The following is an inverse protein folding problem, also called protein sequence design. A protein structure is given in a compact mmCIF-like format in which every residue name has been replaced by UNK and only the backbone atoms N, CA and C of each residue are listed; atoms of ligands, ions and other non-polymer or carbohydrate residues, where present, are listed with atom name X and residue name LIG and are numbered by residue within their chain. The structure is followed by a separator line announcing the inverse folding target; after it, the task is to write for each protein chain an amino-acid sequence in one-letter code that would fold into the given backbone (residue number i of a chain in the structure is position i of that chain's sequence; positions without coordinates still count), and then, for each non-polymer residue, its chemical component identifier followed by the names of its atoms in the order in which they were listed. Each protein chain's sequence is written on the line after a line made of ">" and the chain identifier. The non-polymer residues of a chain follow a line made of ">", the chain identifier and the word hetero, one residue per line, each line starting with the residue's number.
data_IF_344781834453
#
_entry.id   IF_344781834453
#
_cell.length_a   1.000
_cell.length_b   1.000
_cell.length_c   1.000
_cell.angle_alpha   90.00
_cell.angle_beta   90.00
_cell.angle_gamma   90.00
#
_symmetry.space_group_name_H-M   'P 1'
#
loop_
_entity.id
_entity.type
_entity.pdbx_description
1 polymer ?
#
# COMPACT_ATOMS: atom_id res chain seq x y z
N UNK A 1 8.48 22.59 2.76
CA UNK A 1 8.10 21.56 2.13
C UNK A 1 9.46 20.30 1.69
N UNK A 2 9.90 21.30 0.57
CA UNK A 2 11.50 20.40 -0.10
C UNK A 2 12.51 20.27 1.14
N UNK A 3 12.83 20.57 2.72
CA UNK A 3 13.37 19.78 3.56
C UNK A 3 12.90 18.50 4.07
N UNK A 4 11.07 18.11 3.99
CA UNK A 4 10.69 17.26 4.50
C UNK A 4 10.80 15.84 3.10
N UNK A 5 10.18 16.55 2.13
CA UNK A 5 10.67 15.66 0.97
C UNK A 5 11.97 14.72 0.97
N UNK A 6 12.86 15.67 0.81
CA UNK A 6 14.74 15.34 1.42
C UNK A 6 15.02 14.14 1.94
N UNK A 7 13.90 14.52 3.18
CA UNK A 7 14.63 13.95 4.67
C UNK A 7 13.99 12.33 4.56
N UNK A 8 12.88 12.61 3.75
CA UNK A 8 12.15 11.52 3.64
C UNK A 8 12.69 10.62 2.76
N UNK A 9 12.93 11.06 1.83
CA UNK A 9 13.86 10.23 0.73
C UNK A 9 14.92 9.37 0.82
N UNK A 10 15.73 9.92 2.15
CA UNK A 10 16.62 9.65 2.26
C UNK A 10 16.35 8.34 3.62
N UNK A 11 15.74 8.56 4.55
CA UNK A 11 15.09 7.86 5.45
C UNK A 11 14.75 6.42 4.52
N UNK A 12 13.82 6.73 3.53
CA UNK A 12 13.74 5.29 2.49
C UNK A 12 14.38 4.78 2.18
N UNK A 13 15.28 5.52 1.61
CA UNK A 13 16.81 4.59 0.96
C UNK A 13 17.41 4.45 1.87
N UNK A 14 17.60 4.47 2.96
CA UNK A 14 18.20 3.61 4.44
C UNK A 14 17.40 2.33 4.69
N UNK A 15 16.19 2.74 4.76
CA UNK A 15 15.12 1.19 4.80
C UNK A 15 15.57 -0.18 3.32
N UNK A 16 15.47 0.52 2.55
CA UNK A 16 16.20 -0.20 1.36
C UNK A 16 17.74 -1.02 1.67
N UNK A 17 18.74 -0.03 1.62
CA UNK A 17 19.41 -0.18 2.63
C UNK A 17 19.66 -1.67 3.98
N UNK A 18 18.85 -0.96 4.72
CA UNK A 18 18.81 -1.94 6.12
C UNK A 18 18.39 -3.61 5.22
N UNK A 19 17.33 -3.45 4.27
CA UNK A 19 16.77 -4.64 3.64
C UNK A 19 17.64 -4.91 3.21
N UNK A 20 18.38 -4.98 2.12
CA UNK A 20 19.47 -5.56 1.71
C UNK A 20 20.35 -5.91 2.47
N UNK A 21 20.67 -5.43 3.72
CA UNK A 21 21.91 -5.84 4.80
C UNK A 21 21.42 -7.07 5.75
N UNK A 22 19.79 -7.20 5.70
CA UNK A 22 19.40 -8.31 6.09
C UNK A 22 19.41 -7.54 8.38
N UNK A 23 19.11 -6.34 8.06
CA UNK A 23 19.57 -5.96 9.03
C UNK A 23 17.73 -5.66 9.98
N UNK A 24 17.88 -6.15 10.52
CA UNK A 24 16.40 -6.08 10.70
C UNK A 24 15.93 -5.04 11.72
N UNK A 25 16.78 -4.84 12.90
CA UNK A 25 16.60 -3.54 13.59
C UNK A 25 16.74 -2.09 13.03
N UNK A 26 17.63 -2.26 12.58
CA UNK A 26 17.76 -1.02 11.19
C UNK A 26 16.45 -0.63 10.21
N UNK A 27 16.34 -1.54 9.72
CA UNK A 27 14.74 -1.50 8.92
C UNK A 27 13.44 -1.15 9.59
N UNK A 28 13.55 -1.81 11.10
CA UNK A 28 12.20 -1.37 12.20
C UNK A 28 12.58 0.10 12.59
N UNK A 29 13.38 0.41 12.51
CA UNK A 29 13.88 2.00 13.17
C UNK A 29 13.61 2.98 11.68
N UNK A 30 14.56 2.52 10.72
CA UNK A 30 14.57 3.33 9.48
C UNK A 30 12.81 3.44 9.10
N UNK A 31 11.98 2.74 9.35
CA UNK A 31 10.17 2.75 8.65
C UNK A 31 9.57 3.02 9.66
N UNK A 32 10.17 3.46 11.09
CA UNK A 32 9.13 4.35 12.03
C UNK A 32 9.96 5.59 11.63
N UNK A 33 10.45 6.11 11.30
CA UNK A 33 11.87 7.59 10.69
C UNK A 33 10.56 7.80 9.57
N UNK A 34 10.77 7.05 8.19
CA UNK A 34 10.23 7.45 7.57
C UNK A 34 8.49 7.76 7.53
N UNK A 35 7.86 6.85 8.53
CA UNK A 35 6.22 6.99 9.12
C UNK A 35 6.35 8.58 9.87
N UNK A 36 6.75 8.81 10.58
CA UNK A 36 6.95 10.17 11.15
C UNK A 36 7.26 11.31 10.09
N UNK A 37 7.95 11.11 9.88
CA UNK A 37 8.07 12.12 8.43
C UNK A 37 7.04 12.38 7.79
N UNK A 38 6.22 11.20 6.79
CA UNK A 38 4.65 10.80 5.87
C UNK A 38 3.71 12.09 7.29
N UNK A 39 3.67 11.82 8.77
CA UNK A 39 2.69 12.44 9.54
C UNK A 39 3.01 13.76 9.31
N UNK A 40 4.12 13.95 9.18
CA UNK A 40 4.11 15.73 9.62
C UNK A 40 4.20 16.48 8.20
N UNK A 41 4.41 15.37 7.34
CA UNK A 41 4.05 15.88 6.09
C UNK A 41 2.46 16.37 5.86
N UNK A 42 1.96 15.03 6.06
CA UNK A 42 0.21 15.16 5.69
C UNK A 42 -0.37 16.57 6.54
N UNK A 43 0.09 16.61 7.92
CA UNK A 43 -0.01 17.91 8.73
C UNK A 43 0.48 19.22 7.79
N UNK A 44 1.14 19.12 7.32
CA UNK A 44 1.63 20.33 6.32
C UNK A 44 0.67 20.67 5.02
N UNK A 45 0.02 19.63 4.72
CA UNK A 45 -0.75 19.62 3.72
C UNK A 45 -2.14 19.61 4.35
N UNK A 46 -2.55 19.69 5.80
CA UNK A 46 -3.69 19.95 5.68
C UNK A 46 -4.83 18.67 5.63
N UNK A 47 -3.91 17.37 5.55
CA UNK A 47 -4.25 15.94 5.13
C UNK A 47 -4.66 15.34 6.70
N UNK A 48 -5.77 14.82 7.07
CA UNK A 48 -5.65 13.79 8.68
C UNK A 48 -5.21 12.78 8.10
N UNK A 49 -4.30 12.26 9.41
CA UNK A 49 -3.82 11.15 9.50
C UNK A 49 -5.03 9.91 9.00
N UNK A 50 -5.53 9.88 9.51
CA UNK A 50 -7.44 8.99 9.38
C UNK A 50 -7.28 9.11 7.91
N UNK A 51 -7.79 10.38 6.87
CA UNK A 51 -8.04 10.31 5.82
C UNK A 51 -7.11 8.86 4.80
N UNK A 52 -5.36 8.85 5.04
CA UNK A 52 -4.76 8.32 4.69
C UNK A 52 -4.63 6.90 5.28
N UNK A 53 -4.99 6.61 6.46
CA UNK A 53 -5.09 5.27 7.43
C UNK A 53 -6.86 4.57 6.81
N UNK A 54 -7.60 5.51 6.28
CA UNK A 54 -9.29 5.06 5.81
C UNK A 54 -9.07 4.46 4.66
N UNK A 55 -8.35 5.00 3.65
CA UNK A 55 -7.32 4.91 2.02
C UNK A 55 -6.63 3.72 2.17
N UNK A 56 -6.12 3.78 3.08
CA UNK A 56 -5.01 2.04 2.69
C UNK A 56 -5.73 1.06 3.36
N UNK A 57 -7.27 1.17 3.83
CA UNK A 57 -7.59 0.10 4.37
C UNK A 57 -8.93 0.16 3.07
N UNK A 58 -9.20 0.76 2.24
CA UNK A 58 -9.89 0.68 1.12
C UNK A 58 -9.65 0.52 0.22
N UNK A 59 -8.17 0.28 -0.03
CA UNK A 59 -7.59 -0.31 -0.92
C UNK A 59 -7.33 -1.77 -0.96
N UNK A 60 -7.13 -2.01 0.66
CA UNK A 60 -6.57 -3.81 1.34
C UNK A 60 -8.37 -4.16 0.59
N UNK A 61 -9.33 -3.30 1.12
CA UNK A 61 -10.37 -4.14 0.33
C UNK A 61 -10.99 -4.52 -0.42
N UNK A 62 -10.88 -3.38 -1.35
CA UNK A 62 -10.26 -3.83 -2.87
C UNK A 62 -10.17 -4.76 -3.46
N UNK A 63 -8.48 -4.76 -3.29
CA UNK A 63 -7.83 -5.72 -3.47
C UNK A 63 -7.87 -7.41 -3.04
N UNK A 64 -8.85 -7.42 -2.08
CA UNK A 64 -9.59 -8.77 -1.37
C UNK A 64 -10.67 -9.52 -2.20
N UNK A 65 -11.60 -8.25 -2.50
CA UNK A 65 -12.95 -8.46 -3.33
C UNK A 65 -12.70 -8.38 -4.73
N UNK A 66 -11.63 -7.98 -5.39
CA UNK A 66 -11.12 -7.91 -6.51
C UNK A 66 -10.37 -9.95 -6.44
N UNK A 67 -9.75 -9.85 -5.18
CA UNK A 67 -9.11 -11.70 -5.36
C UNK A 67 -9.96 -12.82 -5.10
N UNK A 68 -11.36 -12.21 -4.55
CA UNK A 68 -11.96 -13.34 -4.21
C UNK A 68 -13.10 -13.31 -5.53
N UNK A 69 -13.99 -12.34 -6.32
CA UNK A 69 -14.08 -12.23 -7.75
C UNK A 69 -13.59 -13.43 -8.68
N UNK A 70 -12.25 -12.66 -8.65
CA UNK A 70 -11.18 -13.61 -9.68
C UNK A 70 -11.00 -15.02 -9.25
N UNK A 71 -11.07 -15.16 -8.28
CA UNK A 71 -11.10 -16.64 -7.70
C UNK A 71 -11.43 -17.73 -8.45
N UNK A 72 -11.34 -18.70 -9.51
CA UNK A 72 -11.76 -19.35 -10.18
C UNK A 72 -12.00 -20.47 -8.90
N UNK A 73 -13.84 -19.88 -9.66
CA UNK A 73 -14.76 -21.28 -8.78
C UNK A 73 -13.89 -22.12 -8.75
N UNK A 74 -14.06 -23.12 -7.77
CA UNK A 74 -13.90 -25.00 -8.28
C UNK A 74 -15.26 -25.62 -8.46
N UNK A 75 -16.18 -24.98 -8.37
CA UNK A 75 -18.03 -25.30 -8.61
C UNK A 75 -17.91 -25.54 -10.58
N UNK A 76 -16.74 -24.78 -11.15
CA UNK A 76 -16.94 -24.81 -13.15
C UNK A 76 -16.54 -26.70 -13.64
N UNK A 77 -16.48 -27.02 -13.15
CA UNK A 77 -16.72 -28.74 -13.04
C UNK A 77 -17.79 -29.37 -13.95
N UNK A 78 -18.98 -28.56 -14.01
CA UNK A 78 -20.40 -29.05 -14.18
C UNK A 78 -21.13 -28.41 -15.37
N UNK A 79 -20.98 -26.66 -15.40
CA UNK A 79 -21.81 -25.85 -16.66
C UNK A 79 -21.26 -25.37 -17.33
N UNK A 80 -20.66 -25.68 -18.77
CA UNK A 80 -20.76 -24.75 -19.93
C UNK A 80 -21.06 -23.27 -20.22
N UNK A 81 -20.82 -22.30 -19.29
CA UNK A 81 -21.38 -20.83 -19.68
C UNK A 81 -20.32 -20.28 -19.37
N UNK A 82 -19.56 -19.31 -20.32
CA UNK A 82 -18.69 -18.26 -19.89
C UNK A 82 -18.31 -17.55 -19.15
N UNK A 83 -17.21 -17.78 -18.83
CA UNK A 83 -16.50 -17.07 -17.20
C UNK A 83 -16.78 -15.29 -18.01
N UNK A 84 -17.24 -14.80 -17.48
CA UNK A 84 -17.12 -13.20 -17.36
C UNK A 84 -16.23 -12.74 -16.81
N UNK A 85 -14.89 -12.34 -17.57
CA UNK A 85 -13.72 -11.84 -16.72
C UNK A 85 -13.77 -10.27 -16.60
N UNK A 86 -14.02 -9.52 -15.56
CA UNK A 86 -13.92 -8.38 -15.15
C UNK A 86 -12.76 -8.09 -15.31
N UNK A 87 -12.03 -8.01 -16.42
CA UNK A 87 -11.12 -6.96 -16.96
C UNK A 87 -11.63 -5.59 -16.55
N UNK A 88 -10.52 -4.83 -15.93
CA UNK A 88 -10.18 -3.65 -15.42
C UNK A 88 -11.69 -2.89 -14.97
N UNK A 89 -12.03 -2.59 -13.82
CA UNK A 89 -12.34 -1.15 -13.01
C UNK A 89 -11.30 -0.23 -13.22
N UNK A 90 -11.19 0.72 -14.31
CA UNK A 90 -10.60 2.13 -14.53
C UNK A 90 -11.68 2.64 -13.17
N UNK A 91 -11.53 2.82 -12.12
CA UNK A 91 -11.67 4.24 -11.48
C UNK A 91 -11.65 5.33 -12.03
N UNK A 92 -12.69 6.30 -11.68
CA UNK A 92 -12.44 7.69 -12.27
C UNK A 92 -11.42 8.54 -11.26
#
# INVERSE_FOLDING_TARGET
>A
MVGLARVLGAEATECVRAFVDRDAAALTDGSAAVMQTLLRIWMFAGIAEAEVWDEMDKRLRLGNLMFELNRPSNQRLRRGRRQWNVTSTKLP
#
